data_IF_070261441643
#
_entry.id   IF_070261441643
#
_cell.length_a   1.000
_cell.length_b   1.000
_cell.length_c   1.000
_cell.angle_alpha   90.00
_cell.angle_beta   90.00
_cell.angle_gamma   90.00
#
_symmetry.space_group_name_H-M   'P 1'
#
loop_
_entity.id
_entity.type
_entity.pdbx_description
1 polymer ?
#
# COMPACT_ATOMS: atom_id res chain seq x y z
N UNK A 1 -11.68 32.76 5.13
CA UNK A 1 -11.72 31.38 4.83
C UNK A 1 -11.39 30.36 3.55
N UNK A 2 -10.58 30.38 2.72
CA UNK A 2 -10.39 29.81 1.49
C UNK A 2 -11.57 28.18 1.30
N UNK A 3 -12.50 28.10 0.65
CA UNK A 3 -13.27 26.73 0.30
C UNK A 3 -12.06 25.79 -0.41
N UNK A 4 -11.62 24.82 0.95
CA UNK A 4 -11.21 23.54 0.00
C UNK A 4 -11.60 23.13 -0.83
N UNK A 5 -11.42 23.13 -2.27
CA UNK A 5 -11.94 22.27 -3.12
C UNK A 5 -12.75 20.76 -3.08
N UNK A 6 -13.83 20.89 -3.18
CA UNK A 6 -14.60 19.66 -3.20
C UNK A 6 -14.11 18.35 -3.18
N UNK A 7 -13.64 18.06 -4.50
CA UNK A 7 -12.82 17.07 -5.02
C UNK A 7 -11.59 16.83 -4.53
N UNK A 8 -10.57 17.49 -3.61
CA UNK A 8 -9.58 17.11 -2.74
C UNK A 8 -10.00 16.73 -1.24
N UNK A 9 -11.43 16.63 -0.83
CA UNK A 9 -11.94 15.99 0.32
C UNK A 9 -12.37 14.52 -0.20
N UNK A 10 -13.10 14.97 -1.36
CA UNK A 10 -13.79 13.27 -1.83
C UNK A 10 -12.50 12.43 -1.95
N UNK A 11 -11.06 12.73 -2.48
CA UNK A 11 -9.67 12.12 -2.76
C UNK A 11 -9.56 11.85 -1.49
N UNK A 12 -9.29 12.51 -0.45
CA UNK A 12 -8.56 12.55 0.93
C UNK A 12 -9.86 11.30 1.78
N UNK A 13 -10.99 11.43 1.58
CA UNK A 13 -11.81 10.26 2.09
C UNK A 13 -11.68 8.78 1.49
N UNK A 14 -11.05 8.75 0.26
CA UNK A 14 -11.43 7.71 -0.47
C UNK A 14 -10.12 7.23 0.29
N UNK A 15 -8.64 7.77 0.33
CA UNK A 15 -7.80 7.19 0.53
C UNK A 15 -7.96 6.92 2.01
N UNK A 16 -8.37 7.79 2.76
CA UNK A 16 -8.59 6.64 4.33
C UNK A 16 -9.73 5.81 4.10
N UNK A 17 -10.48 6.22 3.30
CA UNK A 17 -11.19 4.73 3.27
C UNK A 17 -10.62 3.43 2.72
N UNK A 18 -9.86 3.40 2.06
CA UNK A 18 -9.05 2.72 1.83
C UNK A 18 -8.02 1.93 2.62
N UNK A 19 -7.23 3.12 2.93
CA UNK A 19 -5.84 2.78 4.66
C UNK A 19 -6.72 1.90 5.66
N UNK A 20 -8.07 2.19 5.61
CA UNK A 20 -8.53 1.77 7.05
C UNK A 20 -8.87 0.14 6.35
N UNK A 21 -9.21 -0.18 5.20
CA UNK A 21 -9.36 -1.58 4.61
C UNK A 21 -8.19 -1.83 5.14
N UNK A 22 -7.08 -1.78 4.70
CA UNK A 22 -5.34 -2.58 4.61
C UNK A 22 -5.25 -2.10 6.20
N UNK A 23 -5.68 -1.66 7.21
CA UNK A 23 -5.73 -1.98 8.30
C UNK A 23 -4.75 -0.67 9.11
N UNK A 24 -4.72 0.45 8.35
CA UNK A 24 -4.56 1.89 9.19
C UNK A 24 -5.70 1.86 9.82
N UNK A 25 -5.59 2.91 10.79
CA UNK A 25 -6.57 3.29 11.94
C UNK A 25 -6.76 4.83 11.53
N UNK A 26 -7.94 4.96 10.71
CA UNK A 26 -8.71 5.97 10.51
C UNK A 26 -10.28 5.81 11.11
N UNK A 27 -10.79 7.19 11.24
CA UNK A 27 -12.13 6.99 11.70
C UNK A 27 -13.36 7.05 10.42
N UNK A 28 -13.26 6.15 9.10
CA UNK A 28 -13.97 5.91 8.41
C UNK A 28 -14.55 4.71 7.92
N UNK A 29 -15.47 4.61 7.17
CA UNK A 29 -16.07 3.09 6.60
C UNK A 29 -14.38 2.62 5.57
N UNK A 30 -14.46 1.34 6.04
CA UNK A 30 -13.50 0.64 5.10
C UNK A 30 -14.01 0.45 3.95
N UNK A 31 -12.61 0.83 2.63
CA UNK A 31 -12.97 0.58 1.15
C UNK A 31 -13.32 -0.92 0.93
N UNK A 32 -14.79 -1.11 0.18
CA UNK A 32 -15.16 -2.76 -0.33
C UNK A 32 -14.76 -3.02 -1.42
N UNK A 33 -13.90 -2.67 -2.40
CA UNK A 33 -12.99 -2.73 -3.43
C UNK A 33 -11.28 -3.48 -2.85
N UNK A 34 -10.69 -4.43 -3.53
CA UNK A 34 -9.40 -4.75 -3.37
C UNK A 34 -8.34 -3.04 -3.54
N UNK A 35 -7.40 -3.02 -2.79
CA UNK A 35 -6.71 -2.18 -2.18
C UNK A 35 -5.17 -2.11 -3.28
N UNK A 36 -4.33 -1.34 -4.37
CA UNK A 36 -3.61 -1.61 -4.66
C UNK A 36 -2.15 -0.69 -3.60
N UNK A 37 -1.60 -1.61 -3.14
CA UNK A 37 -1.03 -0.95 -1.92
C UNK A 37 0.28 -0.13 -2.35
N UNK A 38 0.58 -0.53 -3.44
CA UNK A 38 1.75 0.47 -4.08
C UNK A 38 1.55 1.89 -4.87
N UNK A 39 0.01 1.95 -5.32
CA UNK A 39 -0.78 3.02 -5.50
C UNK A 39 -1.34 3.50 -4.49
N UNK A 40 -1.87 3.09 -3.36
CA UNK A 40 -2.11 4.10 -2.25
C UNK A 40 -1.12 4.68 -1.78
N UNK A 41 0.10 4.37 -1.64
CA UNK A 41 1.28 5.16 -1.22
C UNK A 41 1.40 6.09 -1.95
N UNK A 42 1.26 5.50 -3.47
CA UNK A 42 1.10 7.10 -4.29
C UNK A 42 0.66 8.14 -3.82
N UNK A 43 -0.64 8.00 -4.06
CA UNK A 43 -1.51 8.99 -3.32
C UNK A 43 -1.64 9.69 -2.48
N UNK A 44 -0.84 8.57 -1.46
CA UNK A 44 -0.83 9.04 -0.65
C UNK A 44 0.68 10.18 0.03
N UNK A 45 1.26 9.58 -1.13
CA UNK A 45 2.45 10.72 -0.73
C UNK A 45 2.45 12.37 -1.94
N UNK A 46 1.25 11.98 -2.34
CA UNK A 46 0.36 13.33 -3.30
C UNK A 46 -0.11 14.26 -2.09
N UNK A 47 -1.10 13.51 -1.20
CA UNK A 47 -2.10 13.77 -0.59
C UNK A 47 -1.41 14.24 1.37
N UNK A 48 -0.20 13.73 1.34
CA UNK A 48 0.75 14.02 2.36
C UNK A 48 1.13 15.56 2.97
N UNK A 49 1.58 16.10 2.18
CA UNK A 49 1.52 17.78 2.20
C UNK A 49 0.41 18.64 2.79
N UNK A 50 -1.10 18.03 2.54
CA UNK A 50 -2.18 18.42 3.28
C UNK A 50 -2.44 17.78 4.19
N UNK A 51 -1.80 16.30 4.55
CA UNK A 51 -2.57 16.20 5.94
C UNK A 51 -1.81 14.97 6.72
N UNK A 52 -1.20 15.50 7.77
CA UNK A 52 -0.39 14.91 8.85
C UNK A 52 -0.40 13.60 9.07
N UNK A 53 -1.72 13.55 9.62
CA UNK A 53 -2.00 11.76 9.87
C UNK A 53 -1.86 10.47 8.82
N UNK A 54 -2.02 11.19 7.76
CA UNK A 54 -2.16 10.52 6.83
C UNK A 54 -0.65 10.24 5.64
N UNK A 55 0.54 10.64 6.44
CA UNK A 55 2.13 10.73 5.61
C UNK A 55 2.49 9.44 6.79
N UNK A 56 2.01 9.87 8.33
CA UNK A 56 2.33 9.21 9.27
C UNK A 56 2.07 7.47 9.51
N UNK A 57 0.63 7.91 9.00
CA UNK A 57 0.01 6.02 9.10
C UNK A 57 0.50 5.20 8.04
N UNK A 58 0.37 5.78 6.91
CA UNK A 58 0.94 5.50 5.75
C UNK A 58 2.49 4.57 5.89
N UNK A 59 3.06 5.65 6.47
CA UNK A 59 5.23 5.40 6.60
C UNK A 59 5.05 4.28 7.61
N UNK A 60 4.10 4.50 8.75
CA UNK A 60 4.30 3.38 9.67
C UNK A 60 3.22 1.98 9.42
N UNK A 61 2.47 2.09 8.64
CA UNK A 61 1.64 0.73 7.93
C UNK A 61 3.03 0.15 7.31
N UNK A 62 4.14 0.90 6.24
CA UNK A 62 4.96 0.38 5.40
C UNK A 62 6.20 -0.49 6.40
N UNK A 63 6.21 0.61 7.63
CA UNK A 63 7.49 0.10 8.21
C UNK A 63 6.71 -1.54 8.93
N UNK A 64 5.29 -1.28 9.09
CA UNK A 64 4.97 -2.96 9.74
C UNK A 64 4.96 -3.86 8.45
N UNK A 65 4.36 -3.51 7.74
CA UNK A 65 4.05 -4.51 6.48
C UNK A 65 4.99 -4.26 5.18
N UNK A 66 5.86 -3.74 5.02
CA UNK A 66 6.44 -3.54 3.79
C UNK A 66 6.52 -5.15 3.35
N UNK A 67 6.54 -6.03 3.61
CA UNK A 67 6.63 -7.70 3.08
C UNK A 67 5.58 -7.84 1.99
N UNK A 68 4.32 -7.31 2.45
CA UNK A 68 3.11 -7.29 1.57
C UNK A 68 3.26 -6.34 0.49
N UNK A 69 4.04 -5.34 0.13
CA UNK A 69 4.72 -4.95 -0.88
C UNK A 69 5.49 -5.70 -2.09
N UNK A 70 4.98 -4.78 -3.17
CA UNK A 70 5.55 -5.14 -4.45
C UNK A 70 6.58 -4.09 -4.37
N UNK A 71 8.12 -4.24 -4.06
CA UNK A 71 8.69 -3.16 -4.10
C UNK A 71 9.50 -2.49 -5.12
N UNK A 72 9.70 -3.49 -5.97
CA UNK A 72 10.18 -3.46 -7.49
C UNK A 72 9.23 -2.65 -8.17
N UNK A 73 7.72 -3.01 -8.19
CA UNK A 73 6.31 -2.44 -8.73
C UNK A 73 6.63 -0.99 -8.36
N UNK A 74 6.67 -0.73 -7.42
CA UNK A 74 7.00 0.49 -6.25
C UNK A 74 7.82 1.68 -7.15
N UNK A 75 9.04 0.84 -7.28
CA UNK A 75 10.15 1.54 -7.61
C UNK A 75 10.23 1.62 -8.73
N UNK A 76 9.56 1.14 -9.30
CA UNK A 76 8.96 1.60 -10.99
C UNK A 76 7.99 2.96 -11.04
N UNK A 77 6.84 2.68 -10.45
CA UNK A 77 5.98 3.84 -10.07
C UNK A 77 6.82 4.85 -9.50
N UNK A 78 7.43 5.22 -8.36
CA UNK A 78 8.62 6.08 -7.59
C UNK A 78 9.11 7.09 -9.18
N UNK A 79 9.88 6.19 -9.62
CA UNK A 79 10.38 6.94 -11.27
C UNK A 79 9.58 7.88 -11.70
N UNK A 80 8.54 7.62 -12.28
CA UNK A 80 7.27 8.73 -12.48
C UNK A 80 6.98 9.84 -11.95
N UNK A 81 7.40 9.48 -10.33
CA UNK A 81 6.63 10.97 -9.76
C UNK A 81 7.07 12.43 -9.85
N UNK A 82 6.29 13.38 -10.12
CA UNK A 82 6.78 14.76 -9.77
C UNK A 82 8.23 14.94 -8.76
N UNK A 83 8.93 15.73 -8.87
CA UNK A 83 10.42 16.01 -7.87
C UNK A 83 9.72 16.68 -6.41
N UNK A 84 8.50 16.89 -6.23
CA UNK A 84 8.05 17.12 -4.87
C UNK A 84 7.55 15.97 -4.36
N UNK A 85 6.44 15.56 -5.42
CA UNK A 85 5.54 14.08 -4.72
C UNK A 85 6.54 13.12 -4.48
N UNK A 86 7.88 12.86 -5.21
CA UNK A 86 8.73 11.94 -5.13
C UNK A 86 9.74 12.25 -3.92
N UNK A 87 10.29 13.52 -3.53
CA UNK A 87 10.81 14.00 -1.96
C UNK A 87 9.63 13.16 -1.17
N UNK A 88 8.70 13.58 -1.15
CA UNK A 88 7.40 12.66 -0.21
C UNK A 88 7.54 11.93 -0.15
N UNK A 89 7.62 10.87 -1.31
CA UNK A 89 7.39 9.41 -1.25
C UNK A 89 9.28 8.88 -0.43
N UNK A 90 10.01 9.19 -0.96
CA UNK A 90 11.58 9.08 -0.36
C UNK A 90 11.12 9.63 1.46
N UNK A 91 10.95 10.31 1.94
CA UNK A 91 10.40 11.21 3.00
C UNK A 91 9.65 9.65 4.08
N UNK A 92 8.69 9.42 3.31
CA UNK A 92 7.95 8.17 3.60
C UNK A 92 8.55 6.84 3.79
N UNK A 93 9.39 6.58 3.20
CA UNK A 93 10.10 5.41 2.90
C UNK A 93 11.44 5.21 3.86
N UNK A 94 11.48 6.50 3.90
CA UNK A 94 12.75 6.80 5.47
C UNK A 94 12.28 6.76 6.37
N UNK A 95 11.18 7.05 6.51
CA UNK A 95 10.29 7.05 8.33
C UNK A 95 9.99 5.95 8.59
N UNK A 96 9.19 4.57 7.00
CA UNK A 96 9.04 3.38 7.81
C UNK A 96 10.43 3.07 7.69
N UNK A 97 10.94 2.78 7.34
CA UNK A 97 12.44 2.51 7.12
C UNK A 97 13.26 2.57 8.63
N UNK A 98 12.65 4.06 9.57
CA UNK A 98 13.42 3.81 11.02
C UNK A 98 12.43 2.64 11.86
N UNK A 99 11.33 2.31 11.46
CA UNK A 99 11.24 1.15 11.87
C UNK A 99 11.31 -0.35 11.54
N UNK A 100 11.14 -0.54 10.25
CA UNK A 100 11.87 -1.35 9.57
C UNK A 100 12.99 -2.10 9.83
N UNK A 101 14.15 -1.14 9.72
CA UNK A 101 15.28 -1.72 9.05
C UNK A 101 15.49 -2.30 8.13
N UNK A 102 14.68 -2.15 7.19
CA UNK A 102 14.96 -2.89 6.04
C UNK A 102 15.32 -2.12 4.37
N UNK A 103 16.55 -3.59 4.41
CA UNK A 103 17.69 -2.89 2.94
C UNK A 103 16.70 -2.58 2.06
N UNK A 104 15.52 -3.01 1.48
CA UNK A 104 14.47 -3.20 0.44
C UNK A 104 13.86 -1.88 0.35
N UNK A 105 13.73 -0.90 1.82
CA UNK A 105 12.69 0.12 1.63
C UNK A 105 13.91 1.53 1.47
N UNK A 106 15.06 1.05 2.08
CA UNK A 106 16.60 1.72 1.54
C UNK A 106 16.75 2.02 -0.35
N UNK A 107 16.39 0.71 -0.96
CA UNK A 107 16.66 0.50 -2.21
C UNK A 107 15.39 0.73 -2.89
N UNK A 108 14.36 0.50 -2.28
CA UNK A 108 13.44 1.46 -2.96
C UNK A 108 13.47 3.26 -2.75
N UNK A 109 13.49 3.57 -2.18
CA UNK A 109 14.00 5.17 -1.80
C UNK A 109 14.64 5.57 -2.67
N UNK A 110 15.88 5.14 -2.97
CA UNK A 110 17.03 5.22 -4.36
C UNK A 110 15.99 5.75 -5.17
N UNK A 111 15.13 5.71 -5.56
CA UNK A 111 13.99 5.56 -7.14
C UNK A 111 13.53 7.10 -7.19
N UNK A 112 13.58 7.63 -5.60
CA UNK A 112 13.14 8.97 -5.30
C UNK A 112 14.40 10.10 -5.13
N UNK A 113 13.50 11.10 -5.92
CA UNK A 113 14.17 12.59 -5.83
C UNK A 113 14.18 13.67 -4.74
N UNK A 114 15.16 13.88 -4.54
CA UNK A 114 15.54 15.21 -3.29
C UNK A 114 15.25 16.49 -4.17
N UNK A 115 14.04 17.32 -3.05
CA UNK A 115 14.14 18.58 -3.83
C UNK A 115 15.33 19.44 -3.98
N UNK A 116 15.82 20.26 -4.57
CA UNK A 116 17.10 21.41 -5.04
C UNK A 116 16.68 22.44 -4.08
N UNK A 117 15.21 23.29 -4.06
CA UNK A 117 14.91 24.00 -3.54
C UNK A 117 14.13 23.82 -1.90
N UNK A 118 15.15 23.78 -0.82
CA UNK A 118 14.23 23.06 0.31
C UNK A 118 12.89 23.77 0.75
N UNK A 119 12.12 23.24 1.39
CA UNK A 119 11.00 23.75 1.74
C UNK A 119 9.94 22.87 2.69
N UNK A 120 8.67 23.42 3.75
CA UNK A 120 8.68 22.60 4.47
C UNK A 120 7.76 21.29 3.98
N UNK A 121 7.60 20.23 4.74
CA UNK A 121 7.08 19.57 4.47
C UNK A 121 5.38 19.79 4.31
N UNK A 122 5.08 20.40 5.08
CA UNK A 122 3.46 20.66 5.41
C UNK A 122 3.30 21.84 5.12
N UNK A 123 1.46 22.18 4.08
CA UNK A 123 1.20 23.62 3.82
C UNK A 123 0.73 24.35 4.64
N UNK A 124 0.61 23.83 5.91
CA UNK A 124 -0.16 24.95 7.07
C UNK A 124 1.22 25.46 7.74
N UNK A 125 2.29 24.36 7.70
CA UNK A 125 3.61 24.92 8.37
C UNK A 125 4.40 26.23 7.37
N UNK A 126 4.11 25.83 6.06
CA UNK A 126 4.69 26.95 4.69
C UNK A 126 3.56 28.41 5.22
N UNK A 127 2.41 28.73 5.62
CA UNK A 127 1.58 29.22 5.94
C UNK A 127 1.71 30.66 7.38
N UNK A 128 2.43 29.69 8.13
CA UNK A 128 2.79 30.08 9.39
C UNK A 128 4.36 30.65 9.67
N UNK A 129 4.68 32.00 9.54
CA UNK A 129 6.05 32.22 9.41
C UNK A 129 6.87 31.97 10.43
N UNK A 130 6.34 31.65 11.71
CA UNK A 130 6.72 31.02 13.33
C UNK A 130 6.73 29.67 12.71
N UNK A 131 6.45 29.00 12.40
CA UNK A 131 6.00 27.67 12.44
C UNK A 131 7.05 27.28 11.18
N UNK A 132 7.21 27.79 10.54
CA UNK A 132 8.15 28.06 8.81
C UNK A 132 9.09 28.08 9.75
N UNK A 133 10.18 29.07 10.20
CA UNK A 133 11.44 29.41 10.73
C UNK A 133 11.71 28.40 11.84
N UNK A 134 10.55 27.93 12.48
CA UNK A 134 11.16 26.89 14.16
C UNK A 134 11.41 25.37 12.92
N UNK A 135 11.08 24.97 12.36
CA UNK A 135 10.88 23.58 11.35
C UNK A 135 11.95 23.89 10.26
N UNK A 136 12.75 24.75 9.73
CA UNK A 136 13.58 24.62 9.13
C UNK A 136 14.69 24.73 10.18
N UNK A 137 14.77 25.68 10.91
CA UNK A 137 16.03 25.71 11.87
C UNK A 137 16.01 23.68 12.82
N UNK A 138 15.07 23.41 13.11
CA UNK A 138 14.87 22.20 13.67
C UNK A 138 14.90 20.99 13.04
N UNK A 139 14.79 20.87 11.43
CA UNK A 139 14.23 19.89 10.67
C UNK A 139 15.67 18.88 10.82
N UNK A 140 14.99 17.57 10.93
CA UNK A 140 15.71 16.52 11.46
C UNK A 140 16.66 15.73 9.97
N UNK A 141 17.80 15.68 10.04
CA UNK A 141 18.40 14.98 9.01
C UNK A 141 18.25 14.19 7.75
N UNK A 142 17.08 13.14 8.45
CA UNK A 142 15.72 12.11 7.82
C UNK A 142 15.39 13.07 6.36
N UNK A 143 14.64 14.33 6.93
CA UNK A 143 14.21 15.06 5.87
C UNK A 143 14.42 15.78 5.45
N UNK A 144 15.97 16.40 5.95
CA UNK A 144 17.11 17.57 4.92
C UNK A 144 17.49 15.94 3.80
N UNK A 145 17.35 15.41 3.59
CA UNK A 145 18.31 14.36 3.00
C UNK A 145 17.36 14.17 1.53
N UNK A 146 16.30 14.93 1.95
CA UNK A 146 15.10 14.69 0.52
C UNK A 146 14.61 16.62 0.51
N UNK A 147 15.37 16.90 1.32
CA UNK A 147 14.99 18.63 0.56
C UNK A 147 13.99 19.30 1.25
N UNK A 148 13.06 18.72 2.54
CA UNK A 148 11.96 18.65 3.08
C UNK A 148 12.45 19.18 4.84
N UNK A 149 11.58 19.53 5.27
CA UNK A 149 12.13 20.36 6.50
C UNK A 149 10.41 19.96 7.50
N UNK A 150 11.19 18.95 8.44
CA UNK A 150 9.92 18.72 9.58
C UNK A 150 10.74 18.08 10.63
N UNK A 151 10.83 18.49 11.75
CA UNK A 151 10.91 18.90 12.48
C UNK A 151 10.87 17.14 14.12
N UNK A 152 9.71 16.37 13.34
CA UNK A 152 9.59 15.14 14.49
C UNK A 152 8.88 14.23 13.30
N UNK A 153 9.25 13.02 14.13
CA UNK A 153 8.68 11.36 13.53
C UNK A 153 7.52 10.70 14.65
N UNK A 154 6.43 11.58 14.14
CA UNK A 154 5.08 10.68 14.63
C UNK A 154 4.62 9.41 14.25
N UNK A 155 5.82 8.41 14.73
CA UNK A 155 5.00 6.70 14.37
C UNK A 155 3.92 6.50 14.97
N UNK A 156 2.59 5.94 14.19
CA UNK A 156 1.33 5.37 14.40
C UNK A 156 1.37 4.35 14.43
N UNK A 157 2.15 3.30 15.43
CA UNK A 157 2.30 1.96 15.51
C UNK A 157 0.44 1.61 16.05
N UNK A 158 0.04 2.18 17.09
CA UNK A 158 -1.15 1.86 17.41
C UNK A 158 -2.26 2.00 17.16
N UNK A 159 -2.32 2.88 15.70
CA UNK A 159 -3.03 2.93 15.04
C UNK A 159 -3.14 1.70 13.81
N UNK A 160 -2.22 0.99 13.68
CA UNK A 160 -1.83 -0.06 12.44
C UNK A 160 -2.44 -1.43 13.14
N UNK A 161 -3.31 -1.88 12.48
CA UNK A 161 -3.60 -3.91 12.92
C UNK A 161 -2.66 -4.39 12.31
N UNK A 162 -2.23 -5.38 13.30
CA UNK A 162 -1.86 -6.33 13.07
C UNK A 162 -1.63 -7.31 12.12
N UNK A 163 -0.55 -8.01 11.36
CA UNK A 163 -0.89 -8.86 10.27
C UNK A 163 -1.94 -9.87 10.08
N UNK A 164 -2.14 -10.21 11.16
CA UNK A 164 -3.48 -11.49 11.22
C UNK A 164 -4.51 -10.84 10.89
N UNK A 165 -4.92 -9.87 11.38
CA UNK A 165 -6.11 -8.76 10.94
C UNK A 165 -6.15 -8.38 9.78
N UNK A 166 -5.15 -7.98 8.65
CA UNK A 166 -4.98 -7.81 7.52
C UNK A 166 -5.55 -8.63 6.30
N UNK A 167 -4.43 -9.63 7.15
CA UNK A 167 -4.73 -11.11 6.40
C UNK A 167 -6.12 -12.05 6.53
N UNK A 168 -6.91 -11.72 7.52
CA UNK A 168 -8.26 -11.92 7.79
C UNK A 168 -9.16 -11.83 6.96
N UNK A 169 -8.54 -9.92 6.32
CA UNK A 169 -10.14 -9.02 6.11
C UNK A 169 -9.08 -8.81 4.94
N UNK A 170 -8.21 -8.89 3.99
CA UNK A 170 -7.81 -7.89 2.88
C UNK A 170 -7.16 -9.46 2.01
N UNK A 171 -8.03 -10.19 1.11
CA UNK A 171 -7.88 -11.29 0.53
C UNK A 171 -6.75 -11.12 -0.74
N UNK A 172 -6.42 -9.63 -1.28
CA UNK A 172 -5.73 -9.39 -2.37
C UNK A 172 -4.30 -9.57 -1.86
N UNK A 173 -3.87 -9.06 -0.16
CA UNK A 173 -3.15 -9.08 0.79
C UNK A 173 -2.74 -10.41 1.29
N UNK A 174 -3.54 -11.55 0.93
CA UNK A 174 -3.30 -12.80 1.41
C UNK A 174 -3.20 -13.29 0.85
N UNK A 175 -3.46 -13.63 -0.73
CA UNK A 175 -2.80 -14.38 -1.87
C UNK A 175 -1.30 -13.34 -1.93
N UNK A 176 -0.76 -11.81 -1.48
CA UNK A 176 0.70 -11.95 -1.73
C UNK A 176 1.79 -12.44 -0.47
N UNK A 177 1.07 -13.03 0.47
CA UNK A 177 1.43 -13.08 1.74
C UNK A 177 1.70 -15.02 1.27
N UNK A 178 0.52 -15.45 0.63
CA UNK A 178 1.08 -16.89 0.31
C UNK A 178 1.90 -17.08 -0.52
N UNK A 179 1.37 -16.41 -1.80
CA UNK A 179 2.36 -16.64 -3.42
C UNK A 179 3.48 -15.95 -3.47
N UNK A 180 3.75 -14.58 -2.78
CA UNK A 180 4.46 -13.99 -2.49
C UNK A 180 4.33 -12.19 -3.45
N UNK A 181 4.73 -11.25 -3.21
CA UNK A 181 3.93 -10.02 -3.78
C UNK A 181 4.55 -9.57 -5.22
N UNK A 182 4.77 -10.99 -5.85
CA UNK A 182 5.15 -10.52 -7.44
C UNK A 182 4.00 -10.70 -8.62
N UNK A 183 4.45 -10.24 -10.03
CA UNK A 183 3.23 -10.99 -10.70
C UNK A 183 2.04 -12.29 -10.47
N UNK A 184 2.98 -13.03 -9.89
CA UNK A 184 2.26 -14.17 -9.38
C UNK A 184 0.88 -14.10 -8.76
N UNK A 185 1.00 -12.67 -7.39
CA UNK A 185 -0.02 -12.41 -6.96
C UNK A 185 -1.13 -11.50 -7.74
N UNK A 186 -0.73 -11.02 -8.67
CA UNK A 186 -1.49 -10.15 -9.23
C UNK A 186 -2.56 -11.11 -10.36
N UNK A 187 -1.34 -11.97 -11.27
CA UNK A 187 -2.24 -12.99 -11.87
C UNK A 187 -3.06 -13.94 -11.20
N UNK A 188 -3.20 -14.11 -10.03
CA UNK A 188 -3.90 -14.97 -9.18
C UNK A 188 -5.03 -14.22 -8.29
N UNK A 189 -5.16 -13.04 -7.86
CA UNK A 189 -5.99 -12.08 -8.01
C UNK A 189 -6.98 -12.12 -9.02
N UNK A 190 -6.37 -11.77 -10.36
CA UNK A 190 -7.09 -11.67 -11.47
C UNK A 190 -8.46 -12.57 -11.62
N UNK A 191 -7.43 -13.48 -11.56
CA UNK A 191 -7.94 -15.04 -11.52
C UNK A 191 -9.49 -15.38 -10.60
N UNK A 192 -9.34 -14.83 -9.43
CA UNK A 192 -9.99 -15.20 -8.65
C UNK A 192 -11.57 -14.44 -8.80
N UNK A 193 -11.48 -13.65 -9.58
CA UNK A 193 -13.03 -12.93 -10.31
C UNK A 193 -13.13 -13.63 -11.79
N UNK A 194 -12.53 -14.34 -12.71
CA UNK A 194 -13.19 -14.46 -13.65
C UNK A 194 -12.09 -15.35 -14.29
N UNK A 195 -12.04 -16.22 -14.94
CA UNK A 195 -11.21 -16.59 -16.11
C UNK A 195 -10.68 -15.79 -17.13
N UNK A 196 -9.66 -15.85 -17.07
CA UNK A 196 -8.77 -14.46 -18.34
C UNK A 196 -7.63 -15.49 -19.39
N UNK A 197 -7.41 -14.97 -20.27
CA UNK A 197 -6.00 -15.66 -21.30
C UNK A 197 -5.25 -14.28 -20.75
N UNK A 198 -3.62 -14.45 -21.05
CA UNK A 198 -2.63 -14.24 -20.71
C UNK A 198 -2.74 -13.04 -21.58
N UNK A 199 -3.39 -12.46 -22.52
CA UNK A 199 -3.41 -11.27 -23.47
C UNK A 199 -4.36 -10.58 -22.29
N UNK A 200 -5.37 -11.04 -22.01
CA UNK A 200 -6.09 -9.97 -20.56
C UNK A 200 -5.72 -9.93 -19.21
N UNK A 201 -4.65 -11.04 -18.71
CA UNK A 201 -4.50 -10.67 -18.05
C UNK A 201 -2.64 -9.35 -18.31
N UNK A 202 -2.25 -9.29 -18.87
CA UNK A 202 -1.53 -8.19 -19.24
C UNK A 202 -1.86 -7.11 -19.30
N UNK A 203 -2.93 -6.86 -20.37
CA UNK A 203 -3.35 -5.60 -20.14
C UNK A 203 -4.25 -5.66 -18.74
N UNK A 204 -4.53 -5.92 -18.19
CA UNK A 204 -5.15 -5.78 -16.83
C UNK A 204 -4.30 -5.25 -15.88
N UNK A 205 -3.08 -6.12 -15.84
CA UNK A 205 -2.14 -5.82 -15.03
C UNK A 205 -0.88 -4.64 -15.31
N UNK A 206 -1.01 -4.56 -16.71
CA UNK A 206 -0.55 -3.62 -17.27
C UNK A 206 1.29 -4.09 -17.08
N UNK A 207 1.62 -5.65 -17.34
CA UNK A 207 2.89 -6.42 -17.43
C UNK A 207 3.26 -6.88 -18.71
N UNK A 208 4.43 -6.96 -19.60
CA UNK A 208 4.13 -7.45 -20.81
C UNK A 208 3.94 -8.88 -20.83
N UNK A 209 3.00 -9.28 -22.35
CA UNK A 209 2.67 -10.49 -22.28
C UNK A 209 3.60 -11.86 -21.78
N UNK A 210 5.29 -11.49 -22.15
CA UNK A 210 6.26 -12.29 -21.91
C UNK A 210 5.71 -12.52 -20.36
N UNK A 211 5.86 -11.82 -19.64
CA UNK A 211 6.61 -11.71 -17.75
C UNK A 211 4.85 -12.54 -18.05
N UNK A 212 3.92 -11.95 -17.84
CA UNK A 212 2.66 -12.77 -17.74
C UNK A 212 2.64 -14.50 -17.95
N UNK A 213 3.02 -14.56 -19.09
CA UNK A 213 3.61 -15.98 -20.19
C UNK A 213 3.81 -16.93 -18.77
N UNK A 214 5.34 -16.19 -18.46
CA UNK A 214 5.99 -16.68 -17.42
C UNK A 214 5.67 -16.99 -15.64
N UNK A 215 4.83 -16.06 -15.58
CA UNK A 215 4.09 -16.34 -14.32
C UNK A 215 2.76 -17.50 -14.21
N UNK A 216 2.41 -17.31 -15.72
CA UNK A 216 1.45 -18.67 -15.90
C UNK A 216 2.17 -19.50 -15.91
N UNK A 217 3.09 -20.03 -16.36
CA UNK A 217 4.19 -21.22 -16.46
C UNK A 217 4.62 -21.86 -15.23
N UNK A 218 4.95 -20.69 -14.47
CA UNK A 218 5.17 -20.67 -12.92
C UNK A 218 4.21 -21.19 -12.21
N UNK A 219 3.06 -20.43 -11.99
CA UNK A 219 1.79 -20.95 -11.60
C UNK A 219 1.17 -22.37 -11.82
N UNK A 220 1.39 -22.28 -13.05
CA UNK A 220 0.97 -23.99 -13.30
C UNK A 220 1.97 -24.93 -13.22
N UNK A 221 2.75 -24.81 -13.01
CA UNK A 221 3.89 -25.65 -12.83
C UNK A 221 3.44 -26.11 -10.85
N UNK A 222 3.09 -25.04 -10.29
CA UNK A 222 3.03 -24.97 -8.96
C UNK A 222 1.24 -25.74 -8.66
N UNK A 223 0.53 -25.90 -10.06
CA UNK A 223 -0.89 -26.10 -9.27
C UNK A 223 -1.92 -25.23 -9.14
N UNK A 224 -1.49 -24.22 -8.98
CA UNK A 224 -2.42 -22.91 -8.95
C UNK A 224 -3.18 -22.21 -9.51
N UNK A 225 -3.04 -22.51 -10.67
CA UNK A 225 -3.68 -22.36 -12.09
C UNK A 225 -3.99 -23.32 -13.06
N UNK A 226 -4.59 -23.32 -13.74
CA UNK A 226 -5.38 -24.47 -14.73
C UNK A 226 -5.49 -24.13 -16.11
N UNK A 227 -5.06 -24.59 -17.18
CA UNK A 227 -5.92 -24.27 -18.31
C UNK A 227 -7.37 -24.85 -18.43
N UNK A 228 -8.00 -24.03 -19.23
CA UNK A 228 -9.48 -24.83 -19.72
C UNK A 228 -9.46 -24.58 -20.61
N UNK A 229 -10.46 -24.93 -21.35
CA UNK A 229 -11.37 -24.62 -22.99
C UNK A 229 -10.29 -25.26 -23.74
N UNK A 230 -10.96 -25.64 -25.65
CA UNK A 230 -10.32 -26.02 -26.55
C UNK A 230 -8.99 -25.33 -27.29
N UNK A 231 -8.81 -26.30 -27.97
CA UNK A 231 -7.60 -25.63 -29.02
C UNK A 231 -8.14 -24.32 -29.19
N UNK A 232 -7.87 -22.85 -29.42
CA UNK A 232 -7.64 -21.82 -29.59
C UNK A 232 -8.27 -20.91 -28.91
N UNK A 233 -9.02 -21.38 -27.95
CA UNK A 233 -9.38 -20.29 -26.43
C UNK A 233 -9.05 -21.11 -25.32
N UNK A 234 -7.64 -20.79 -24.93
CA UNK A 234 -7.16 -21.26 -23.80
C UNK A 234 -7.39 -20.57 -22.86
N UNK A 235 -8.31 -20.63 -21.88
CA UNK A 235 -8.65 -19.46 -20.71
C UNK A 235 -7.78 -20.37 -19.19
N UNK A 236 -7.23 -19.53 -18.26
CA UNK A 236 -6.50 -19.87 -17.29
C UNK A 236 -7.92 -19.40 -15.82
N UNK A 237 -7.72 -20.51 -15.13
CA UNK A 237 -8.44 -20.59 -14.11
C UNK A 237 -7.85 -20.80 -12.84
N UNK A 238 -8.67 -20.68 -11.62
CA UNK A 238 -7.97 -21.16 -10.36
C UNK A 238 -8.77 -22.53 -10.59
N UNK A 239 -7.98 -23.58 -9.87
CA UNK A 239 -8.65 -24.96 -9.48
C UNK A 239 -9.51 -24.99 -8.05
N UNK A 240 -10.39 -25.69 -7.90
CA UNK A 240 -11.43 -25.46 -7.34
C UNK A 240 -10.52 -25.77 -5.93
N UNK A 241 -9.85 -26.34 -5.28
CA UNK A 241 -8.87 -26.58 -4.67
C UNK A 241 -8.27 -25.00 -3.94
N UNK A 242 -8.37 -24.46 -5.04
CA UNK A 242 -6.96 -23.10 -5.08
C UNK A 242 -8.04 -22.37 -4.30
N UNK A 243 -9.09 -21.98 -5.11
CA UNK A 243 -10.21 -21.31 -4.63
C UNK A 243 -10.47 -21.06 -3.09
N UNK A 244 -11.16 -22.40 -2.86
CA UNK A 244 -11.77 -22.95 -1.62
C UNK A 244 -10.40 -22.36 -0.50
N UNK A 245 -9.03 -22.90 -0.85
CA UNK A 245 -7.83 -22.40 -0.18
C UNK A 245 -7.80 -21.09 -0.12
N UNK A 246 -8.11 -19.83 -0.55
CA UNK A 246 -7.97 -19.31 -0.50
C UNK A 246 -9.30 -17.95 0.05
N UNK A 247 -10.44 -18.52 0.37
CA UNK A 247 -11.49 -18.56 0.97
C UNK A 247 -11.64 -18.99 2.22
N UNK A 248 -10.59 -19.74 2.90
CA UNK A 248 -11.05 -20.15 3.97
C UNK A 248 -10.24 -19.36 5.59
N UNK A 249 -10.01 -18.06 4.95
CA UNK A 249 -9.25 -17.09 6.20
C UNK A 249 -10.47 -16.10 6.27
N UNK A 250 -11.20 -15.88 7.64
CA UNK A 250 -10.04 -15.99 8.73
C UNK A 250 -10.53 -17.54 9.53
N UNK A 251 -10.12 -18.01 10.36
CA UNK A 251 -11.11 -18.87 11.18
C UNK A 251 -12.32 -18.53 11.89
N UNK A 252 -13.02 -18.83 11.93
CA UNK A 252 -14.11 -18.53 12.61
C UNK A 252 -13.88 -17.95 13.75
N UNK A 253 -14.31 -16.93 14.48
CA UNK A 253 -13.85 -16.29 15.56
C UNK A 253 -14.86 -17.63 16.64
N UNK A 254 -13.54 -17.42 17.45
CA UNK A 254 -13.94 -18.70 18.60
C UNK A 254 -14.96 -17.61 19.45
N UNK A 255 -16.31 -17.69 19.67
CA UNK A 255 -17.17 -16.72 20.49
C UNK A 255 -17.10 -16.32 21.33
N UNK A 256 -16.32 -15.18 21.84
CA UNK A 256 -15.87 -14.60 22.92
C UNK A 256 -17.45 -14.72 23.57
N UNK A 257 -17.43 -15.99 24.70
CA UNK A 257 -18.65 -15.62 25.79
C UNK A 257 -18.29 -14.19 26.58
N UNK A 258 -18.98 -13.37 26.04
CA UNK A 258 -18.60 -11.66 26.83
C UNK A 258 -19.02 -12.98 28.74
N UNK A 259 -17.94 -12.87 29.83
CA UNK A 259 -18.70 -13.22 31.01
C UNK A 259 -20.19 -13.06 31.24
N UNK A 260 -21.01 -13.63 31.61
CA UNK A 260 -21.99 -13.40 32.05
C UNK A 260 -21.52 -12.41 33.26
N UNK A 261 -21.89 -11.39 33.39
CA UNK A 261 -21.85 -10.26 34.42
C UNK A 261 -22.75 -11.17 35.90
N UNK A 262 -21.88 -11.73 36.55
CA UNK A 262 -22.75 -11.79 37.94
C UNK A 262 -23.20 -10.79 38.18
N UNK A 263 -24.36 -11.11 38.78
CA UNK A 263 -25.29 -10.09 39.35
C UNK A 263 -24.56 -10.50 40.75
N UNK A 264 -24.00 -10.24 41.56
CA UNK A 264 -24.05 -9.87 43.49
C UNK A 264 -23.89 -8.28 43.69
#
# INVERSE_FOLDING_TARGET
>A
MATVPAQDEDTRLAIASEWTRVGGGFTVPAAEHPVDIEDLLLRSAIQAPADYRLFFVAASWLGVHYHLVDMRRLSRKLEELEAHVSAVAGALLSVANEIAHAPRLEAAARHCRRLDEPRPRFERVAQNPVLHAQVRENSLPLFRRWGLWHDEISLKLGAIRPVKWILAHCPELRIRALVGVNLDAEVIEALRHNPATVASLACHTGATYSAIHEAVMRLTGRGLIEEAGTEGQRTLVLPEQVRLWLEMFPPPEPQRRLPERGVA
#
